data_IF_672106678586
#
_entry.id   IF_672106678586
#
_cell.length_a   1.000
_cell.length_b   1.000
_cell.length_c   1.000
_cell.angle_alpha   90.00
_cell.angle_beta   90.00
_cell.angle_gamma   90.00
#
_symmetry.space_group_name_H-M   'P 1'
#
loop_
_entity.id
_entity.type
_entity.pdbx_description
1 polymer ?
#
# COMPACT_ATOMS: atom_id res chain seq x y z
N UNK A 1 -8.25 14.95 -5.06
CA UNK A 1 -9.39 15.36 -3.88
C UNK A 1 -10.70 15.79 -4.84
N UNK A 2 -12.00 16.20 -3.79
CA UNK A 2 -12.71 16.85 -4.71
C UNK A 2 -13.68 17.17 -3.54
N UNK A 3 -14.37 18.26 -3.47
CA UNK A 3 -15.73 18.85 -2.37
C UNK A 3 -16.44 18.95 -3.58
N UNK A 4 -17.91 18.61 -2.82
CA UNK A 4 -18.92 18.75 -3.16
C UNK A 4 -19.85 19.38 -2.27
N UNK A 5 -20.53 21.09 -2.44
CA UNK A 5 -20.99 21.50 -1.66
C UNK A 5 -22.38 21.13 -2.19
N UNK A 6 -23.38 21.67 -0.78
CA UNK A 6 -24.49 21.96 -0.75
C UNK A 6 -25.16 23.10 -0.57
N UNK A 7 -24.11 23.94 0.62
CA UNK A 7 -24.55 25.19 0.67
C UNK A 7 -23.17 26.37 0.42
N UNK A 8 -23.09 27.33 1.01
CA UNK A 8 -22.04 28.17 0.78
C UNK A 8 -20.86 27.90 1.30
N UNK A 9 -21.81 27.23 2.60
CA UNK A 9 -20.05 27.20 3.88
C UNK A 9 -20.38 25.56 4.26
N UNK A 10 -21.31 24.79 3.73
CA UNK A 10 -20.96 23.31 4.13
C UNK A 10 -21.38 22.68 2.99
N UNK A 11 -19.88 21.49 3.09
CA UNK A 11 -19.28 20.54 1.89
C UNK A 11 -19.01 19.47 2.28
N UNK A 12 -18.87 18.59 1.51
CA UNK A 12 -18.47 17.43 1.66
C UNK A 12 -16.99 17.48 1.20
N UNK A 13 -15.59 16.55 1.52
CA UNK A 13 -14.76 16.76 0.76
C UNK A 13 -14.21 15.16 0.64
N UNK A 14 -14.15 14.63 -0.54
CA UNK A 14 -14.12 12.80 -1.07
C UNK A 14 -12.47 12.95 -1.36
N UNK A 15 -11.80 12.48 -0.61
CA UNK A 15 -10.45 11.74 -1.06
C UNK A 15 -10.64 10.43 -1.92
N UNK A 16 -9.68 10.14 -2.72
CA UNK A 16 -8.72 8.90 -2.95
C UNK A 16 -7.31 8.38 -3.38
N UNK A 17 -7.21 7.48 -2.66
CA UNK A 17 -5.61 7.80 -2.39
C UNK A 17 -5.68 6.46 -3.20
N UNK A 18 -4.82 6.20 -4.08
CA UNK A 18 -4.44 5.11 -4.53
C UNK A 18 -2.26 4.40 -4.36
N UNK A 19 -1.89 3.76 -3.81
CA UNK A 19 -0.69 3.72 -3.31
C UNK A 19 -0.19 1.65 -4.34
N UNK A 20 0.79 2.16 -4.52
CA UNK A 20 0.97 1.10 -5.52
C UNK A 20 -0.07 0.46 -6.64
N UNK A 21 -0.25 1.28 -7.86
CA UNK A 21 -1.41 1.08 -8.49
C UNK A 21 -1.27 0.09 -9.86
N UNK A 22 -0.18 -0.18 -10.18
CA UNK A 22 0.21 -1.10 -10.99
C UNK A 22 0.43 -2.56 -9.98
N UNK A 23 0.49 -2.44 -9.19
CA UNK A 23 0.82 -3.71 -7.73
C UNK A 23 1.95 -4.47 -8.08
N UNK A 24 2.82 -3.39 -8.27
CA UNK A 24 4.41 -3.86 -8.32
C UNK A 24 4.85 -4.47 -7.29
N UNK A 25 5.38 -5.89 -7.12
CA UNK A 25 5.65 -6.62 -6.01
C UNK A 25 7.40 -6.60 -5.88
N UNK A 26 7.48 -5.86 -4.37
CA UNK A 26 9.00 -5.78 -3.87
C UNK A 26 9.45 -7.25 -3.31
N UNK A 27 10.50 -7.90 -3.90
CA UNK A 27 10.81 -9.35 -3.27
C UNK A 27 11.93 -9.12 -2.12
N UNK A 28 11.67 -9.94 -1.34
CA UNK A 28 12.66 -9.28 -0.11
C UNK A 28 14.12 -10.30 -0.84
N UNK A 29 15.14 -10.01 0.25
CA UNK A 29 16.76 -10.86 -0.42
C UNK A 29 16.37 -12.36 -0.25
N UNK A 30 16.70 -13.41 -1.08
CA UNK A 30 17.01 -14.40 -1.07
C UNK A 30 17.89 -14.62 0.16
N UNK A 31 17.62 -16.12 0.30
CA UNK A 31 18.35 -16.54 1.86
C UNK A 31 19.49 -16.83 1.28
N UNK A 32 20.54 -16.51 2.42
CA UNK A 32 21.96 -16.06 2.15
C UNK A 32 22.35 -17.28 2.76
N UNK A 33 21.96 -17.88 3.86
CA UNK A 33 22.60 -19.45 4.38
C UNK A 33 22.41 -20.69 3.74
N UNK A 34 23.91 -21.16 4.17
CA UNK A 34 24.19 -22.49 3.55
C UNK A 34 24.15 -23.59 4.26
N UNK A 35 22.68 -24.02 4.21
CA UNK A 35 22.09 -25.45 4.85
C UNK A 35 22.02 -25.40 6.46
N UNK A 36 21.39 -24.06 6.89
CA UNK A 36 21.59 -24.08 7.96
C UNK A 36 19.79 -24.72 8.62
N UNK A 37 19.75 -26.06 8.92
CA UNK A 37 18.86 -26.86 9.04
C UNK A 37 17.78 -27.42 7.91
N UNK A 38 18.03 -26.11 7.02
CA UNK A 38 16.84 -27.15 5.30
C UNK A 38 17.69 -26.08 4.11
N UNK A 39 18.48 -27.21 3.71
CA UNK A 39 18.86 -26.44 2.18
C UNK A 39 17.91 -25.56 1.51
N UNK A 40 17.88 -24.29 1.12
CA UNK A 40 17.34 -23.35 0.68
C UNK A 40 18.17 -22.05 0.24
N UNK A 41 19.03 -21.76 0.14
CA UNK A 41 20.12 -21.09 -0.38
C UNK A 41 19.32 -20.99 -1.54
N UNK A 42 19.55 -19.26 -1.82
CA UNK A 42 18.87 -18.52 -3.05
C UNK A 42 17.49 -18.57 -3.14
N UNK A 43 16.54 -19.04 -2.38
CA UNK A 43 15.34 -18.81 -2.73
C UNK A 43 14.91 -17.62 -1.96
N UNK A 44 13.95 -17.31 -2.61
CA UNK A 44 12.77 -15.90 -2.02
C UNK A 44 11.59 -16.34 -1.04
N UNK A 45 11.47 -16.27 -0.44
CA UNK A 45 10.03 -16.54 0.93
C UNK A 45 9.91 -15.33 1.33
N UNK A 46 9.98 -14.55 1.51
CA UNK A 46 9.32 -12.95 1.81
C UNK A 46 9.33 -12.08 0.63
N UNK A 47 8.61 -10.55 0.82
CA UNK A 47 8.61 -9.45 0.76
C UNK A 47 9.70 -8.22 1.40
N UNK A 48 10.18 -7.65 0.35
CA UNK A 48 10.97 -6.32 0.94
C UNK A 48 10.68 -5.80 2.57
N UNK A 49 11.24 -5.82 3.50
CA UNK A 49 10.72 -4.98 4.54
C UNK A 49 10.40 -3.51 4.06
N UNK A 50 9.24 -3.44 4.61
CA UNK A 50 8.62 -2.41 4.36
C UNK A 50 7.81 -2.19 2.66
N UNK A 51 7.72 -3.23 2.17
CA UNK A 51 7.12 -3.17 1.07
C UNK A 51 5.49 -3.32 1.05
N UNK A 52 4.77 -2.29 0.45
CA UNK A 52 2.78 -2.38 0.53
C UNK A 52 2.61 -2.95 -0.44
N UNK A 53 2.01 -4.06 -0.59
CA UNK A 53 1.05 -4.35 -2.07
C UNK A 53 0.22 -3.07 -2.35
N UNK A 54 -0.70 -3.09 -3.45
CA UNK A 54 -1.47 -1.84 -3.88
C UNK A 54 -2.34 -1.72 -2.67
N UNK A 55 -2.89 -0.23 -2.23
CA UNK A 55 -3.53 0.02 -1.32
C UNK A 55 -4.51 1.03 -1.90
N UNK A 56 -5.76 0.83 -1.52
CA UNK A 56 -7.16 2.24 -1.82
C UNK A 56 -7.43 2.54 -0.59
N UNK A 57 -7.41 3.63 -0.40
CA UNK A 57 -8.01 4.29 0.58
C UNK A 57 -8.96 5.59 0.39
N UNK A 58 -10.38 5.23 1.07
CA UNK A 58 -11.13 6.78 0.65
C UNK A 58 -11.23 7.20 2.06
N UNK A 59 -11.45 8.92 1.86
CA UNK A 59 -11.47 9.40 3.24
C UNK A 59 -12.61 10.49 2.84
N UNK A 60 -13.71 10.40 3.52
CA UNK A 60 -14.64 11.52 3.74
C UNK A 60 -14.50 12.48 5.01
N UNK A 61 -14.76 13.79 4.28
CA UNK A 61 -14.77 14.90 5.52
C UNK A 61 -15.99 15.80 5.39
N UNK A 62 -16.97 16.10 5.84
CA UNK A 62 -17.74 17.17 6.42
C UNK A 62 -17.25 18.54 6.80
N UNK A 63 -17.47 19.74 6.17
CA UNK A 63 -17.61 21.04 7.09
C UNK A 63 -18.75 21.49 6.53
N UNK A 64 -19.09 21.77 8.05
CA UNK A 64 -20.31 22.50 8.40
C UNK A 64 -19.66 23.96 9.57
#
# INVERSE_FOLDING_TARGET
>A
MKNFPWTESRFVQFRAEFFNLPNNVNFGLPNAFLCDGGCGEGTITSLAAGSRPRQIQFGLKIYF
#
